data_IF_340213692494
#
_entry.id   IF_340213692494
#
_cell.length_a   1.000
_cell.length_b   1.000
_cell.length_c   1.000
_cell.angle_alpha   90.00
_cell.angle_beta   90.00
_cell.angle_gamma   90.00
#
_symmetry.space_group_name_H-M   'P 1'
#
loop_
_entity.id
_entity.type
_entity.pdbx_description
1 polymer ?
#
# COMPACT_ATOMS: atom_id res chain seq x y z
N UNK A 1 -6.89 10.38 -55.82
CA UNK A 1 -6.76 10.41 -54.50
C UNK A 1 -6.20 8.78 -53.11
N UNK A 2 -5.38 9.46 -52.89
CA UNK A 2 -4.64 7.94 -52.63
C UNK A 2 -5.11 7.72 -50.80
N UNK A 3 -5.52 6.61 -50.70
CA UNK A 3 -5.89 5.32 -49.66
C UNK A 3 -4.81 5.20 -48.54
N UNK A 4 -3.84 6.18 -48.55
CA UNK A 4 -2.33 5.54 -47.60
C UNK A 4 -2.42 6.17 -46.14
N UNK A 5 -3.37 6.74 -45.71
CA UNK A 5 -2.98 8.00 -44.56
C UNK A 5 -3.79 7.52 -43.39
N UNK A 6 -4.50 6.77 -43.18
CA UNK A 6 -6.33 6.34 -42.07
C UNK A 6 -5.45 5.23 -41.32
N UNK A 7 -4.12 4.13 -41.94
CA UNK A 7 -3.50 3.27 -40.59
C UNK A 7 -2.96 3.82 -39.74
N UNK A 8 -2.62 4.91 -39.41
CA UNK A 8 -1.43 4.85 -38.40
C UNK A 8 -2.15 5.69 -36.76
N UNK A 9 -3.36 6.03 -36.81
CA UNK A 9 -3.72 6.82 -36.15
C UNK A 9 -4.41 6.28 -35.22
N UNK A 10 -4.74 4.62 -35.78
CA UNK A 10 -5.67 3.67 -34.62
C UNK A 10 -4.93 3.17 -33.97
N UNK A 11 -3.38 3.18 -34.09
CA UNK A 11 -2.41 1.87 -32.85
C UNK A 11 -1.98 3.06 -31.70
N UNK A 12 -2.51 4.13 -31.50
CA UNK A 12 -2.05 4.51 -30.33
C UNK A 12 -3.00 4.92 -29.11
N UNK A 13 -4.41 4.96 -29.32
CA UNK A 13 -5.46 4.63 -28.46
C UNK A 13 -5.29 3.39 -27.94
N UNK A 14 -5.17 1.98 -28.52
CA UNK A 14 -5.26 0.77 -27.82
C UNK A 14 -3.92 0.75 -26.47
N UNK A 15 -2.98 1.31 -26.78
CA UNK A 15 -2.13 1.58 -25.89
C UNK A 15 -2.60 1.95 -24.34
N UNK A 16 -3.54 3.04 -24.50
CA UNK A 16 -3.99 3.83 -23.05
C UNK A 16 -5.28 3.24 -22.56
N UNK A 17 -5.57 2.50 -23.39
CA UNK A 17 -6.48 1.91 -22.74
C UNK A 17 -6.29 0.42 -21.97
N UNK A 18 -5.18 -0.41 -22.43
CA UNK A 18 -4.47 -1.40 -21.97
C UNK A 18 -4.00 -1.20 -20.42
N UNK A 19 -2.85 0.30 -20.59
CA UNK A 19 -2.76 0.54 -19.41
C UNK A 19 -3.52 1.19 -17.98
N UNK A 20 -4.74 1.66 -18.70
CA UNK A 20 -5.48 2.23 -17.74
C UNK A 20 -6.49 0.43 -16.71
N UNK A 21 -6.35 -0.23 -17.94
CA UNK A 21 -7.30 -1.51 -17.22
C UNK A 21 -6.03 -2.16 -16.67
N UNK A 22 -4.88 -2.35 -16.73
CA UNK A 22 -3.59 -2.87 -15.71
C UNK A 22 -3.45 -1.90 -14.66
N UNK A 23 -3.92 -0.65 -14.65
CA UNK A 23 -3.81 0.18 -13.39
C UNK A 23 -4.85 0.08 -12.54
N UNK A 24 -6.16 -0.07 -12.92
CA UNK A 24 -7.33 -0.58 -12.47
C UNK A 24 -7.07 -1.69 -11.55
N UNK A 25 -6.95 -2.67 -12.29
CA UNK A 25 -6.94 -4.02 -11.08
C UNK A 25 -5.66 -4.24 -10.91
N UNK A 26 -4.29 -3.35 -10.74
CA UNK A 26 -3.83 -3.57 -9.60
C UNK A 26 -3.62 -2.74 -8.16
N UNK A 27 -4.71 -1.99 -8.53
CA UNK A 27 -5.46 -0.53 -7.42
C UNK A 27 -6.12 -1.82 -6.76
N UNK A 28 -7.35 -2.54 -7.40
CA UNK A 28 -8.54 -3.59 -6.76
C UNK A 28 -7.44 -4.66 -5.82
N UNK A 29 -6.94 -5.06 -6.41
CA UNK A 29 -6.06 -5.87 -5.93
C UNK A 29 -5.03 -5.83 -4.67
N UNK A 30 -4.94 -4.48 -4.42
CA UNK A 30 -3.96 -3.93 -3.28
C UNK A 30 -4.86 -3.18 -2.56
N UNK A 31 -5.64 -2.74 -2.82
CA UNK A 31 -6.87 -2.59 -1.82
C UNK A 31 -7.48 -3.61 -1.05
N UNK A 32 -7.48 -4.83 -2.09
CA UNK A 32 -7.98 -6.47 -1.41
C UNK A 32 -7.08 -6.68 -0.44
N UNK A 33 -5.78 -6.72 -0.56
CA UNK A 33 -4.82 -7.79 -0.45
C UNK A 33 -4.89 -6.67 1.54
N UNK A 34 -4.61 -5.26 1.27
CA UNK A 34 -4.53 -4.33 2.70
C UNK A 34 -5.71 -4.52 3.17
N UNK A 35 -7.55 -4.49 3.03
CA UNK A 35 -7.89 -4.98 3.51
C UNK A 35 -8.10 -6.57 4.37
N UNK A 36 -7.93 -7.63 3.61
CA UNK A 36 -7.70 -8.37 4.26
C UNK A 36 -6.45 -8.87 5.22
N UNK A 37 -5.30 -8.09 5.32
CA UNK A 37 -4.36 -8.27 6.09
C UNK A 37 -4.63 -7.63 7.29
N UNK A 38 -5.17 -6.26 6.66
CA UNK A 38 -5.33 -5.18 7.98
C UNK A 38 -6.93 -5.50 8.91
N UNK A 39 -7.87 -6.09 8.16
CA UNK A 39 -8.97 -6.50 9.32
C UNK A 39 -9.31 -8.00 9.14
N UNK A 40 -8.72 -9.00 8.21
CA UNK A 40 -9.25 -10.30 8.50
C UNK A 40 -8.17 -11.05 9.08
N UNK A 41 -7.01 -10.45 9.40
CA UNK A 41 -5.80 -11.39 10.20
C UNK A 41 -5.69 -10.43 11.29
N UNK A 42 -6.07 -11.31 13.11
CA UNK A 42 -6.39 -11.45 13.87
C UNK A 42 -5.21 -10.90 14.50
N UNK A 43 -4.25 -11.46 14.39
CA UNK A 43 -2.69 -10.27 14.67
C UNK A 43 -2.25 -9.56 14.61
N UNK A 44 -3.11 -8.48 13.45
CA UNK A 44 -2.80 -7.03 12.70
C UNK A 44 -3.79 -6.31 13.12
N UNK A 45 -5.29 -6.77 13.72
CA UNK A 45 -6.43 -5.76 13.85
C UNK A 45 -6.22 -4.81 14.26
N UNK A 46 -5.64 -4.79 15.86
CA UNK A 46 -4.83 -3.21 16.59
C UNK A 46 -4.15 -2.83 15.94
N UNK A 47 -3.55 -2.90 14.56
CA UNK A 47 -2.25 -1.68 14.33
C UNK A 47 -2.66 -0.83 13.28
N UNK A 48 -2.34 0.39 13.08
CA UNK A 48 -2.47 0.99 12.24
C UNK A 48 -2.52 1.21 11.09
N UNK A 49 -3.54 1.42 10.30
CA UNK A 49 -3.45 1.31 8.49
C UNK A 49 -1.86 1.58 7.89
N UNK A 50 -1.46 2.31 8.77
CA UNK A 50 -0.39 3.21 8.10
C UNK A 50 1.03 2.60 8.37
N UNK A 51 0.91 1.67 9.49
CA UNK A 51 1.52 -0.04 9.66
C UNK A 51 1.90 -0.29 8.49
N UNK A 52 1.26 -1.23 7.36
CA UNK A 52 0.71 -1.67 6.27
C UNK A 52 1.75 -0.51 4.95
N UNK A 53 2.47 -1.60 4.40
CA UNK A 53 3.44 -1.40 3.16
C UNK A 53 3.08 -2.52 1.93
N UNK A 54 2.63 -2.21 0.92
CA UNK A 54 2.85 -2.96 -0.47
C UNK A 54 4.18 -2.76 -0.84
N UNK A 55 5.17 -4.01 -0.89
CA UNK A 55 6.39 -3.72 -1.29
C UNK A 55 6.81 -4.18 -2.75
N UNK A 56 5.94 -4.54 -3.93
CA UNK A 56 5.14 -4.97 -5.02
C UNK A 56 5.03 -6.55 -5.18
N UNK A 57 5.58 -6.68 -5.91
CA UNK A 57 4.96 -8.26 -6.27
C UNK A 57 5.50 -9.09 -6.84
N UNK A 58 4.83 -10.33 -6.60
CA UNK A 58 5.88 -11.57 -7.53
C UNK A 58 5.44 -12.58 -7.88
N UNK A 59 5.35 -13.10 -9.43
CA UNK A 59 4.33 -13.73 -9.75
C UNK A 59 2.81 -13.19 -9.90
N UNK A 60 1.64 -13.58 -9.44
CA UNK A 60 0.73 -13.10 -8.80
C UNK A 60 -0.10 -12.90 -7.95
N UNK A 61 1.48 -12.60 -6.75
CA UNK A 61 1.36 -11.77 -5.67
C UNK A 61 1.64 -10.96 -4.75
N UNK A 62 0.79 -10.23 -4.15
CA UNK A 62 1.30 -8.86 -3.79
C UNK A 62 2.14 -8.98 -2.02
N UNK A 63 3.31 -8.58 -2.50
CA UNK A 63 4.45 -8.39 -1.39
C UNK A 63 3.64 -7.33 0.07
N UNK A 64 3.45 -7.88 0.76
CA UNK A 64 3.20 -7.02 1.94
C UNK A 64 4.36 -6.84 3.23
N UNK A 65 4.36 -5.87 3.76
CA UNK A 65 5.31 -5.89 5.12
C UNK A 65 4.59 -4.86 6.02
N UNK A 66 4.40 -4.97 7.27
CA UNK A 66 4.03 -4.27 8.42
C UNK A 66 5.18 -3.70 8.91
N UNK A 67 5.27 -2.63 9.35
CA UNK A 67 6.16 -2.25 10.02
C UNK A 67 5.35 -1.41 11.46
N UNK A 68 5.57 -1.81 12.72
CA UNK A 68 4.84 -1.00 14.07
C UNK A 68 5.42 -1.66 15.00
N UNK A 69 5.80 -0.42 15.80
CA UNK A 69 6.50 -0.59 17.30
C UNK A 69 7.86 -0.96 17.33
N UNK A 70 8.30 -0.85 16.31
CA UNK A 70 9.94 -1.51 15.52
C UNK A 70 10.22 -2.60 15.48
N UNK A 71 8.86 -3.60 15.18
CA UNK A 71 8.89 -4.75 14.68
C UNK A 71 8.00 -4.73 13.27
N UNK A 72 8.54 -5.94 12.44
CA UNK A 72 8.20 -6.48 11.39
C UNK A 72 7.47 -7.67 11.32
N UNK A 73 6.45 -7.36 10.18
CA UNK A 73 5.82 -8.83 9.66
C UNK A 73 5.71 -8.27 8.18
N UNK A 74 5.84 -9.97 7.16
CA UNK A 74 6.13 -9.75 6.09
C UNK A 74 5.26 -10.71 5.57
N UNK A 75 4.54 -10.75 4.40
CA UNK A 75 3.90 -11.81 3.90
C UNK A 75 3.51 -11.70 2.46
N UNK A 76 2.51 -11.96 2.03
CA UNK A 76 1.75 -12.22 0.85
C UNK A 76 0.16 -12.38 0.21
N UNK A 77 -0.08 -11.47 0.01
CA UNK A 77 -1.48 -11.69 -0.85
C UNK A 77 -1.57 -12.78 -1.84
N UNK A 78 -2.21 -13.66 -1.70
CA UNK A 78 -2.46 -14.77 -3.27
C UNK A 78 -3.38 -14.32 -3.75
N UNK A 79 -2.89 -14.15 -5.25
CA UNK A 79 -3.98 -14.16 -6.61
C UNK A 79 -3.98 -15.20 -7.27
N UNK A 80 -4.82 -15.98 -8.20
CA UNK A 80 -5.20 -16.73 -9.19
C UNK A 80 -5.88 -16.41 -10.00
N UNK A 81 -5.39 -15.82 -11.16
CA UNK A 81 -6.52 -15.49 -12.18
C UNK A 81 -7.48 -14.46 -12.34
N UNK A 82 -6.81 -13.62 -10.97
CA UNK A 82 -6.93 -12.01 -10.63
C UNK A 82 -8.53 -12.25 -9.81
N UNK A 83 -8.10 -13.62 -9.10
CA UNK A 83 -9.43 -14.11 -7.87
C UNK A 83 -8.20 -13.78 -6.53
N UNK A 84 -8.59 -13.26 -5.49
CA UNK A 84 -8.16 -13.49 -4.26
C UNK A 84 -7.73 -14.81 -3.75
N UNK A 85 -6.98 -15.44 -2.95
CA UNK A 85 -6.76 -16.63 -2.61
C UNK A 85 -6.79 -16.69 -0.85
N UNK A 86 -6.24 -15.54 -0.47
CA UNK A 86 -5.96 -15.39 1.15
C UNK A 86 -4.42 -14.95 1.33
N UNK A 87 -4.05 -14.28 1.80
CA UNK A 87 -3.00 -13.99 3.44
C UNK A 87 -1.99 -15.37 3.62
N UNK A 88 -0.71 -15.40 3.16
CA UNK A 88 0.36 -15.95 3.53
C UNK A 88 1.65 -15.06 4.62
N UNK A 89 1.38 -15.39 5.53
CA UNK A 89 2.52 -14.28 6.67
C UNK A 89 3.63 -15.06 6.27
N UNK A 90 4.81 -14.66 6.04
CA UNK A 90 6.23 -15.16 6.28
C UNK A 90 6.97 -15.14 7.56
N UNK A 91 6.99 -13.76 7.91
CA UNK A 91 7.13 -13.41 9.56
C UNK A 91 6.00 -12.62 10.25
N UNK A 92 6.21 -13.20 11.57
CA UNK A 92 5.34 -12.43 12.79
C UNK A 92 5.59 -11.22 13.25
N UNK A 93 4.81 -10.85 14.56
CA UNK A 93 5.37 -9.66 14.79
C UNK A 93 5.70 -10.50 15.77
N UNK A 94 7.27 -10.39 16.29
CA UNK A 94 7.94 -11.12 17.86
C UNK A 94 7.72 -10.15 18.77
N UNK A 95 6.81 -10.23 19.66
CA UNK A 95 6.80 -9.32 20.95
C UNK A 95 8.16 -9.34 21.87
N UNK A 96 8.94 -8.08 21.11
CA UNK A 96 10.50 -8.37 21.97
C UNK A 96 10.40 -6.93 22.95
N UNK A 97 10.39 -7.68 24.32
CA UNK A 97 10.40 -6.79 25.87
C UNK A 97 11.27 -5.88 25.84
N UNK A 98 12.16 -5.36 24.49
CA UNK A 98 13.19 -4.24 24.74
C UNK A 98 13.09 -3.11 23.53
N UNK A 99 11.81 -1.83 24.05
CA UNK A 99 11.66 -1.11 23.29
C UNK A 99 13.07 -0.40 22.71
N UNK A 100 13.75 -0.81 21.66
CA UNK A 100 14.56 0.44 21.14
C UNK A 100 13.46 1.41 20.02
N UNK A 101 13.38 2.34 20.53
CA UNK A 101 13.04 3.60 19.72
C UNK A 101 13.62 4.07 18.32
N UNK A 102 12.84 3.19 17.55
CA UNK A 102 13.54 3.47 16.05
C UNK A 102 12.89 4.75 15.74
N UNK A 103 14.34 5.57 15.52
CA UNK A 103 14.09 7.17 15.06
C UNK A 103 14.19 7.19 13.41
N UNK A 104 13.72 6.32 13.09
CA UNK A 104 13.87 6.62 11.34
C UNK A 104 12.50 6.03 10.84
N UNK A 105 11.11 6.35 11.22
CA UNK A 105 10.38 6.34 10.39
C UNK A 105 10.16 6.86 8.97
N UNK A 106 11.28 7.09 8.05
CA UNK A 106 10.89 8.27 7.03
C UNK A 106 10.70 7.72 5.91
N UNK A 107 9.29 7.53 5.56
CA UNK A 107 8.76 7.25 4.08
C UNK A 107 8.74 6.64 3.44
N UNK A 108 9.72 5.45 3.21
CA UNK A 108 9.69 4.38 2.17
C UNK A 108 8.89 3.52 1.89
N UNK A 109 7.33 3.46 2.45
CA UNK A 109 6.26 2.38 2.43
C UNK A 109 5.06 3.26 1.95
N UNK A 110 5.36 4.39 1.05
CA UNK A 110 4.25 5.26 0.14
C UNK A 110 3.21 5.58 0.67
N UNK A 111 2.64 5.88 1.89
CA UNK A 111 1.62 5.89 2.76
C UNK A 111 1.95 7.22 3.48
N UNK A 112 0.69 7.92 3.95
CA UNK A 112 0.90 8.82 4.96
C UNK A 112 0.87 8.35 6.26
N UNK A 113 1.47 9.09 6.92
CA UNK A 113 1.82 8.67 8.67
C UNK A 113 1.36 10.22 9.58
N UNK A 114 1.74 9.42 10.99
CA UNK A 114 1.67 10.32 11.83
C UNK A 114 3.17 10.91 12.42
N UNK A 115 3.72 11.80 12.49
CA UNK A 115 4.94 12.05 13.25
C UNK A 115 4.53 12.77 14.58
N UNK A 116 4.56 11.58 15.35
CA UNK A 116 4.44 12.19 16.79
C UNK A 116 5.32 13.17 17.34
N UNK A 117 6.67 13.35 16.66
CA UNK A 117 7.63 14.23 17.28
C UNK A 117 7.14 15.71 16.97
N UNK A 118 6.44 15.95 15.66
CA UNK A 118 6.02 17.39 15.33
C UNK A 118 4.42 17.10 15.34
N UNK A 119 4.12 16.53 15.87
CA UNK A 119 2.15 16.15 15.84
C UNK A 119 1.58 16.56 14.84
N UNK A 120 2.22 15.90 13.47
CA UNK A 120 1.72 15.96 12.21
C UNK A 120 1.91 14.95 11.48
N UNK A 121 0.55 15.02 10.52
CA UNK A 121 0.53 13.92 9.21
C UNK A 121 1.74 14.32 8.49
N UNK A 122 2.03 13.21 8.01
CA UNK A 122 3.31 13.22 6.50
C UNK A 122 2.77 12.36 5.65
N UNK A 123 3.30 13.24 4.04
CA UNK A 123 2.63 12.35 3.08
C UNK A 123 4.10 11.37 2.86
N UNK A 124 3.47 10.05 2.02
CA UNK A 124 4.91 9.16 0.89
C UNK A 124 5.99 9.49 1.13
N UNK A 125 6.04 10.61 0.78
CA UNK A 125 7.64 11.19 0.73
C UNK A 125 7.96 11.94 2.10
N UNK A 126 7.68 11.84 3.65
CA UNK A 126 8.15 12.40 4.06
C UNK A 126 7.87 14.22 4.50
N UNK A 127 7.47 14.84 3.37
CA UNK A 127 7.26 16.25 3.61
C UNK A 127 5.33 16.51 4.48
N UNK A 128 5.32 16.92 5.88
CA UNK A 128 4.27 17.43 6.32
C UNK A 128 3.23 17.55 5.27
N UNK A 129 1.92 16.69 5.13
CA UNK A 129 0.92 16.68 4.61
C UNK A 129 -0.30 17.97 5.14
N UNK A 130 0.45 18.88 4.82
CA UNK A 130 -0.68 20.12 4.97
C UNK A 130 -2.18 20.06 4.70
N UNK A 131 -2.76 19.28 3.89
CA UNK A 131 -4.18 18.51 3.53
C UNK A 131 -4.72 17.71 4.28
N UNK A 132 -3.97 16.83 5.14
CA UNK A 132 -4.61 15.99 6.61
C UNK A 132 -4.93 16.66 7.46
N UNK A 133 -6.02 16.67 7.95
CA UNK A 133 -7.29 17.71 8.64
C UNK A 133 -8.43 16.43 8.49
N UNK A 134 -8.96 16.66 10.20
CA UNK A 134 -9.94 15.47 10.20
C UNK A 134 -11.28 15.99 9.34
N UNK A 135 -11.50 17.36 8.97
CA UNK A 135 -12.26 17.32 7.58
C UNK A 135 -11.78 16.72 6.21
N UNK A 136 -10.67 16.41 5.85
CA UNK A 136 -10.15 15.65 5.01
C UNK A 136 -10.02 14.14 5.25
N UNK A 137 -10.40 13.51 6.75
CA UNK A 137 -10.75 12.17 7.29
C UNK A 137 -9.36 11.65 7.89
N UNK A 138 -8.55 12.23 8.12
CA UNK A 138 -7.45 12.05 9.05
C UNK A 138 -7.29 12.72 10.63
N UNK A 139 -7.31 11.75 11.55
CA UNK A 139 -7.87 12.06 12.85
C UNK A 139 -6.70 13.22 13.42
N UNK A 140 -7.14 13.89 14.12
CA UNK A 140 -5.82 15.38 14.79
C UNK A 140 -5.11 14.87 15.15
N UNK A 141 -4.80 13.68 15.99
CA UNK A 141 -3.89 12.62 16.30
C UNK A 141 -3.41 11.10 15.73
N UNK A 142 -2.10 10.76 15.17
CA UNK A 142 -1.99 9.38 15.13
C UNK A 142 -2.41 8.46 16.34
N UNK A 143 -3.43 6.89 16.48
CA UNK A 143 -3.40 6.32 17.46
C UNK A 143 -1.89 5.33 17.93
#
# INVERSE_FOLDING_TARGET
MNITTVVRVALLAASCAAAAAQASDHGDHAARCKNAVMTETAEFQDIPMAGFSQNGHHHHNLLWTIHWDGQTATGSCKFHDGHFKGVEIHTHLKHSHHHKKSEHYKGEYGGFYYDRHVAKWRDPDGHVCHTCTPENGFPTRGY
#
